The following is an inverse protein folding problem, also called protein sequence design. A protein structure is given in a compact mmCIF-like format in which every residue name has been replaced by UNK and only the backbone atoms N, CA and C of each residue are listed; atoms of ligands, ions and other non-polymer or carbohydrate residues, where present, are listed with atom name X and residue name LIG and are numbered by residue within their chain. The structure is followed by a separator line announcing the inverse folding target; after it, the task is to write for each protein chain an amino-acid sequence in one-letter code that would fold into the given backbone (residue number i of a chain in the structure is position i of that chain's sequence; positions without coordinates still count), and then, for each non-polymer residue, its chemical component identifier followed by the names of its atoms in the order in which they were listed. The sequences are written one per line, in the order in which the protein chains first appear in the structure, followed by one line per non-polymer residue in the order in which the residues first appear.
data_IF_830974670232
#
_entry.id   IF_830974670232
#
_cell.length_a   1.000
_cell.length_b   1.000
_cell.length_c   1.000
_cell.angle_alpha   90.00
_cell.angle_beta   90.00
_cell.angle_gamma   90.00
#
_symmetry.space_group_name_H-M   'P 1'
#
loop_
_entity.id
_entity.type
_entity.pdbx_description
1 polymer ?
#
# COMPACT_ATOMS: atom_id res chain seq x y z
N UNK A 1 17.63 -9.00 -3.64
CA UNK A 1 17.50 -8.55 -4.85
C UNK A 1 16.93 -7.37 -5.03
N UNK A 2 17.58 -6.23 -4.96
CA UNK A 2 16.51 -4.85 -4.65
C UNK A 2 16.04 -4.45 -6.07
N UNK A 3 14.72 -4.62 -6.28
CA UNK A 3 13.71 -4.25 -7.48
C UNK A 3 13.72 -2.80 -7.36
N UNK A 4 14.65 -2.39 -8.52
CA UNK A 4 14.05 -0.82 -8.81
C UNK A 4 12.93 -0.37 -9.41
N UNK A 5 12.24 0.28 -8.86
CA UNK A 5 11.14 0.87 -9.58
C UNK A 5 11.40 1.85 -10.36
N UNK A 6 12.21 1.76 -11.71
CA UNK A 6 11.87 2.69 -12.81
C UNK A 6 10.39 3.50 -13.34
N UNK A 7 10.50 4.52 -13.02
CA UNK A 7 9.22 5.77 -13.53
C UNK A 7 8.90 5.57 -14.99
N UNK A 8 7.83 5.00 -15.62
CA UNK A 8 7.81 5.04 -16.69
C UNK A 8 7.71 6.33 -17.77
N UNK A 9 8.26 6.59 -18.29
CA UNK A 9 8.46 7.60 -19.26
C UNK A 9 7.28 7.85 -19.97
N UNK A 10 6.33 9.12 -19.52
CA UNK A 10 5.43 10.16 -20.22
C UNK A 10 6.03 10.64 -21.41
N UNK A 11 5.37 9.91 -22.73
CA UNK A 11 5.75 10.64 -23.94
C UNK A 11 4.83 11.62 -24.68
N UNK A 12 5.15 12.81 -24.98
CA UNK A 12 4.53 14.20 -24.67
C UNK A 12 3.57 14.41 -26.20
N UNK A 13 3.22 15.59 -25.47
CA UNK A 13 2.98 16.06 -27.38
C UNK A 13 3.25 17.88 -27.37
N UNK A 14 3.91 18.44 -27.65
CA UNK A 14 3.65 19.78 -28.05
C UNK A 14 2.46 20.45 -28.47
N UNK A 15 1.93 21.35 -27.93
CA UNK A 15 0.38 22.66 -28.43
C UNK A 15 1.20 23.73 -27.97
N UNK A 16 1.08 24.65 -29.07
CA UNK A 16 0.74 25.96 -29.55
C UNK A 16 0.21 26.62 -29.05
N UNK A 17 0.01 27.80 -27.86
CA UNK A 17 -0.80 29.11 -27.66
C UNK A 17 -2.10 29.57 -27.03
N UNK A 18 -1.32 30.54 -26.18
CA UNK A 18 -2.16 31.83 -25.40
C UNK A 18 -2.74 31.11 -23.91
N UNK A 19 -2.95 32.19 -23.26
CA UNK A 19 -3.27 32.10 -21.87
C UNK A 19 -4.69 32.35 -21.79
N UNK A 20 -5.37 31.76 -20.66
CA UNK A 20 -5.92 31.82 -20.43
C UNK A 20 -6.23 31.24 -18.49
N UNK A 21 -5.87 31.96 -17.57
CA UNK A 21 -6.31 31.82 -16.44
C UNK A 21 -7.38 31.72 -15.92
N UNK A 22 -8.41 30.65 -15.59
CA UNK A 22 -9.31 30.17 -15.18
C UNK A 22 -9.08 28.20 -14.32
N UNK A 23 -8.11 28.73 -12.75
CA UNK A 23 -8.46 27.30 -12.32
C UNK A 23 -9.98 27.18 -11.93
N UNK A 24 -10.55 26.34 -12.92
CA UNK A 24 -11.79 25.42 -12.29
C UNK A 24 -11.49 25.21 -11.25
N UNK A 25 -12.46 24.48 -9.75
CA UNK A 25 -12.46 23.87 -9.04
C UNK A 25 -11.70 22.75 -9.44
N UNK A 26 -10.53 22.43 -8.66
CA UNK A 26 -9.80 21.24 -8.72
C UNK A 26 -10.74 19.98 -9.57
N UNK A 27 -10.23 19.05 -10.65
CA UNK A 27 -10.67 17.81 -10.88
C UNK A 27 -9.42 17.44 -9.81
N UNK A 28 -10.19 16.75 -9.03
CA UNK A 28 -9.91 16.29 -7.73
C UNK A 28 -8.76 14.79 -7.79
N UNK A 29 -7.18 15.40 -7.51
CA UNK A 29 -6.59 14.46 -7.93
C UNK A 29 -6.59 13.43 -6.99
N UNK A 30 -6.68 11.67 -8.18
CA UNK A 30 -7.17 10.45 -6.87
C UNK A 30 -5.77 10.61 -6.00
N UNK A 31 -6.29 10.02 -5.42
CA UNK A 31 -5.03 9.90 -4.03
C UNK A 31 -3.92 9.41 -3.98
N UNK A 32 -3.01 9.45 -3.61
CA UNK A 32 -1.80 8.88 -3.16
C UNK A 32 -2.02 7.32 -2.97
N UNK A 33 -1.59 5.92 -3.63
CA UNK A 33 -1.77 5.25 -3.35
C UNK A 33 -0.56 4.59 -2.78
N UNK A 34 -0.72 4.09 -0.83
CA UNK A 34 -0.02 3.25 -0.83
C UNK A 34 -0.05 1.30 -0.50
N UNK A 35 0.91 0.79 -0.09
CA UNK A 35 1.30 -0.64 0.29
C UNK A 35 1.67 -0.74 1.58
N UNK A 36 0.40 -1.91 2.70
CA UNK A 36 1.58 -1.86 3.75
C UNK A 36 1.59 -3.61 3.54
N UNK A 37 2.95 -3.96 4.08
CA UNK A 37 3.31 -5.86 3.99
C UNK A 37 3.32 -6.23 5.23
N UNK A 38 2.28 -6.52 5.97
CA UNK A 38 2.46 -6.67 7.43
C UNK A 38 1.02 -7.47 7.60
N UNK A 39 1.05 -8.28 9.21
CA UNK A 39 0.55 -8.90 9.60
C UNK A 39 -1.04 -8.02 10.19
N UNK A 40 -1.94 -8.94 10.24
CA UNK A 40 -3.13 -8.31 11.29
C UNK A 40 -3.05 -8.34 12.47
N UNK A 41 -4.06 -7.30 13.08
CA UNK A 41 -4.25 -7.16 14.35
C UNK A 41 -5.61 -7.06 14.56
N UNK A 42 -6.30 -8.14 15.34
CA UNK A 42 -7.58 -8.07 15.37
C UNK A 42 -8.37 -6.91 16.50
N UNK A 43 -7.35 -6.72 16.74
CA UNK A 43 -7.73 -5.50 18.05
C UNK A 43 -7.90 -3.78 17.18
N UNK A 44 -7.16 -4.37 16.21
CA UNK A 44 -7.00 -2.68 14.98
C UNK A 44 -6.22 -1.49 15.52
N UNK A 45 -5.33 -1.79 16.39
CA UNK A 45 -4.60 -0.72 17.04
C UNK A 45 -3.31 -1.13 16.71
N UNK A 46 -2.76 -1.80 15.81
CA UNK A 46 -1.19 -2.28 15.32
C UNK A 46 -2.07 -2.78 13.56
N UNK A 47 -0.50 -3.56 13.20
CA UNK A 47 -0.20 -4.09 11.81
C UNK A 47 -1.00 -3.47 10.62
N UNK A 48 -1.98 -3.84 9.83
CA UNK A 48 -2.22 -3.67 8.98
C UNK A 48 -3.28 -2.62 9.06
N UNK A 49 -3.82 -2.49 9.72
CA UNK A 49 -5.41 -2.10 10.49
C UNK A 49 -4.84 -0.24 11.22
N UNK A 50 -3.96 -0.70 11.37
CA UNK A 50 -3.28 0.85 11.81
C UNK A 50 -2.91 1.47 10.58
N UNK A 51 -1.83 0.70 10.35
CA UNK A 51 -0.77 1.25 8.86
C UNK A 51 -2.11 2.00 8.18
N UNK A 52 -3.63 1.30 7.41
CA UNK A 52 -4.41 1.70 6.73
C UNK A 52 -5.41 2.99 7.35
N UNK A 53 -5.21 3.25 8.42
CA UNK A 53 -5.92 4.15 9.62
C UNK A 53 -5.08 5.37 9.47
N UNK A 54 -3.63 5.01 9.12
CA UNK A 54 -2.67 6.01 8.97
C UNK A 54 -2.56 6.60 7.82
N UNK A 55 -2.89 5.81 7.42
CA UNK A 55 -2.86 6.43 5.10
C UNK A 55 -3.96 6.94 5.10
N UNK A 56 -5.27 6.44 5.41
CA UNK A 56 -6.52 7.47 5.59
C UNK A 56 -6.54 8.56 5.97
N UNK A 57 -5.88 9.25 7.49
CA UNK A 57 -5.38 10.01 8.18
C UNK A 57 -4.30 11.07 7.57
N UNK A 58 -3.99 10.57 6.82
CA UNK A 58 -2.90 11.85 5.23
C UNK A 58 -3.50 11.30 4.08
N UNK A 59 -4.85 11.34 4.15
CA UNK A 59 -5.14 11.49 2.63
C UNK A 59 -4.54 10.51 1.87
N UNK A 60 -4.37 9.49 2.14
CA UNK A 60 -3.43 8.37 1.39
C UNK A 60 -4.62 7.09 0.91
N UNK A 61 -4.80 6.70 -0.06
CA UNK A 61 -5.74 5.67 -0.45
C UNK A 61 -4.65 3.59 -0.06
N UNK A 62 -5.05 3.24 1.40
CA UNK A 62 -4.20 2.57 1.51
C UNK A 62 -4.38 1.35 0.71
N UNK A 63 -3.31 -0.11 0.61
CA UNK A 63 -3.65 -1.10 0.23
C UNK A 63 -2.94 -1.53 0.78
N UNK A 64 -3.33 -3.53 1.44
CA UNK A 64 -2.36 -4.14 1.93
C UNK A 64 -2.29 -5.45 1.26
N UNK A 65 -1.05 -6.20 1.78
CA UNK A 65 -0.70 -7.67 1.74
C UNK A 65 -0.68 -8.77 2.77
N UNK A 66 -1.33 -9.32 3.15
CA UNK A 66 -1.07 -9.59 4.38
C UNK A 66 -0.10 -10.80 4.52
N UNK A 67 0.99 -10.77 5.79
CA UNK A 67 2.03 -11.75 5.87
C UNK A 67 1.36 -12.57 7.13
N UNK A 68 0.17 -12.50 7.83
CA UNK A 68 -0.40 -13.53 9.18
C UNK A 68 -1.52 -12.93 9.61
N UNK A 69 -1.99 -13.67 9.92
CA UNK A 69 -3.68 -12.91 10.41
C UNK A 69 -3.29 -13.62 11.94
N UNK A 70 -3.37 -12.87 12.90
CA UNK A 70 -3.07 -12.62 14.30
C UNK A 70 -4.35 -12.81 15.50
N UNK A 71 -4.95 -13.30 16.08
CA UNK A 71 -6.03 -13.26 17.32
C UNK A 71 -5.39 -12.66 18.40
N UNK A 72 -5.40 -11.56 18.22
CA UNK A 72 -4.31 -10.35 18.81
C UNK A 72 -5.50 -9.43 19.40
N UNK A 73 -5.70 -9.21 20.37
CA UNK A 73 -5.81 -7.86 21.42
C UNK A 73 -5.29 -7.06 22.12
N UNK A 74 -5.79 -5.72 22.82
CA UNK A 74 -4.60 -5.24 23.76
C UNK A 74 -3.78 -5.72 24.54
N UNK A 75 -4.19 -6.60 25.18
CA UNK A 75 -3.76 -7.42 26.54
C UNK A 75 -2.80 -9.08 25.65
N UNK A 76 -2.66 -9.36 24.53
CA UNK A 76 -1.70 -10.07 23.74
C UNK A 76 -2.09 -10.37 22.79
N UNK A 77 -1.24 -11.59 22.07
CA UNK A 77 -1.43 -12.43 21.27
C UNK A 77 -1.52 -14.07 21.17
N UNK A 78 -2.71 -14.24 20.96
CA UNK A 78 -3.32 -15.88 21.19
C UNK A 78 -3.07 -16.72 20.45
N UNK A 79 -2.79 -16.28 19.15
CA UNK A 79 -3.13 -17.50 18.29
C UNK A 79 -2.13 -16.30 16.65
N UNK A 80 -1.41 -17.11 15.89
CA UNK A 80 -0.75 -16.36 14.07
C UNK A 80 -1.00 -17.81 13.34
N UNK A 81 -1.91 -16.93 12.28
CA UNK A 81 -1.51 -17.90 11.10
C UNK A 81 -0.86 -17.51 10.09
N UNK A 82 0.20 -18.28 9.47
CA UNK A 82 1.07 -17.29 8.45
C UNK A 82 0.80 -17.47 7.09
N UNK A 83 0.88 -17.14 6.55
CA UNK A 83 0.35 -16.68 5.11
C UNK A 83 1.14 -17.68 3.79
N UNK A 84 1.20 -17.96 3.31
CA UNK A 84 2.17 -19.11 2.69
C UNK A 84 2.74 -17.60 1.67
N UNK A 85 4.35 -17.90 1.63
CA UNK A 85 5.04 -16.62 0.50
C UNK A 85 4.78 -16.38 -0.48
N UNK A 86 4.37 -17.56 -1.39
CA UNK A 86 3.48 -17.18 -2.42
C UNK A 86 2.07 -16.36 -2.90
N UNK A 87 1.37 -16.53 -1.70
CA UNK A 87 0.50 -15.80 -1.95
C UNK A 87 0.60 -14.44 -1.39
N UNK A 88 1.01 -14.05 -0.41
CA UNK A 88 2.07 -12.73 -0.09
C UNK A 88 2.51 -12.14 -1.39
N UNK A 89 3.27 -12.97 -2.22
CA UNK A 89 3.99 -12.16 -3.39
C UNK A 89 2.87 -12.36 -4.41
N UNK A 90 1.84 -12.76 -4.65
CA UNK A 90 0.46 -12.73 -5.53
C UNK A 90 -0.14 -12.08 -5.04
N UNK A 91 -0.17 -11.86 -3.56
CA UNK A 91 -0.90 -9.88 -3.04
C UNK A 91 -0.62 -9.25 -3.40
N UNK A 92 1.18 -8.82 -3.29
CA UNK A 92 1.64 -8.01 -3.71
C UNK A 92 1.18 -7.62 -5.51
N UNK A 93 1.72 -8.68 -6.25
CA UNK A 93 1.55 -8.38 -7.74
C UNK A 93 0.26 -8.08 -8.39
N UNK A 94 -1.01 -8.32 -7.65
CA UNK A 94 -2.49 -7.81 -8.01
C UNK A 94 -2.59 -6.54 -7.42
N UNK A 95 -2.16 -5.85 -6.58
CA UNK A 95 -2.31 -4.70 -6.12
C UNK A 95 -1.55 -3.65 -6.88
N UNK A 96 0.07 -4.28 -6.84
CA UNK A 96 0.96 -3.27 -7.56
C UNK A 96 0.33 -2.87 -9.56
N UNK A 97 -0.47 -4.29 -9.70
CA UNK A 97 -0.81 -3.98 -11.14
C UNK A 97 -2.16 -3.65 -11.86
N UNK A 98 -2.72 -3.11 -10.95
CA UNK A 98 -3.85 -2.51 -11.11
C UNK A 98 -3.62 -1.44 -10.01
N UNK A 99 -3.33 -1.00 -9.10
CA UNK A 99 -4.15 -0.22 -8.02
C UNK A 99 -2.26 1.01 -7.98
N UNK A 100 -0.99 0.36 -8.83
CA UNK A 100 0.01 1.37 -8.86
C UNK A 100 0.34 2.23 -7.66
N UNK A 101 0.45 1.72 -6.42
CA UNK A 101 1.27 2.29 -5.31
C UNK A 101 2.27 2.78 -5.37
N UNK A 102 2.45 3.82 -4.70
CA UNK A 102 3.57 4.80 -5.07
C UNK A 102 4.68 4.51 -3.84
N UNK A 103 4.46 3.76 -3.05
CA UNK A 103 4.99 3.79 -1.54
C UNK A 103 4.31 2.54 -1.25
N UNK A 104 5.43 2.11 -0.55
CA UNK A 104 5.14 0.93 0.33
C UNK A 104 6.28 0.65 1.99
N UNK A 105 5.34 0.34 2.73
CA UNK A 105 5.49 -0.18 3.92
C UNK A 105 5.47 -1.41 4.75
N UNK A 106 6.71 -2.21 5.09
CA UNK A 106 7.01 -3.33 5.73
C UNK A 106 6.27 -3.04 7.47
N UNK A 107 5.65 -4.30 8.15
CA UNK A 107 5.20 -4.29 9.36
C UNK A 107 5.87 -5.73 9.37
N UNK A 108 5.19 -6.62 10.39
CA UNK A 108 5.80 -7.89 10.88
C UNK A 108 5.41 -8.81 9.47
N UNK A 109 6.67 -9.78 9.55
CA UNK A 109 7.03 -10.20 8.19
C UNK A 109 6.59 -12.31 8.31
N UNK A 110 6.68 -12.24 9.60
CA UNK A 110 6.29 -13.86 10.39
C UNK A 110 7.46 -14.82 10.19
N UNK A 111 8.01 -15.07 8.62
CA UNK A 111 9.04 -15.63 8.60
C UNK A 111 10.69 -15.12 7.44
N UNK A 112 11.53 -16.45 7.67
CA UNK A 112 12.32 -16.25 7.10
C UNK A 112 12.06 -15.93 5.72
N UNK A 113 11.21 -16.88 5.20
CA UNK A 113 10.93 -16.88 3.65
C UNK A 113 10.28 -15.81 2.92
N UNK A 114 9.85 -14.86 4.36
CA UNK A 114 8.75 -13.56 3.35
C UNK A 114 10.02 -12.54 3.26
N UNK A 115 11.28 -12.43 3.86
CA UNK A 115 11.94 -11.55 3.77
C UNK A 115 12.77 -12.05 2.10
#
# INVERSE_FOLDING_TARGET
MAVQCEPAAVAGKAANGKAQDTVSPSETARPPVALTIAGSDSGGGAGIQADLKTFEAFGVFGTAAVTAVTAQNTVGVFGIHTIPPELVIEQIRVVASDLHPFACKSGMLADDRTI
#
